data_IF_802832180430
#
_entry.id   IF_802832180430
#
_cell.length_a   1.000
_cell.length_b   1.000
_cell.length_c   1.000
_cell.angle_alpha   90.00
_cell.angle_beta   90.00
_cell.angle_gamma   90.00
#
_symmetry.space_group_name_H-M   'P 1'
#
loop_
_entity.id
_entity.type
_entity.pdbx_description
1 polymer ?
#
# COMPACT_ATOMS: atom_id res chain seq x y z
N UNK A 1 -7.89 16.49 -6.08
CA UNK A 1 -8.60 17.77 -7.29
C UNK A 1 -8.06 16.91 -8.04
N UNK A 2 -9.00 17.54 -9.82
CA UNK A 2 -8.55 17.21 -10.60
C UNK A 2 -7.63 18.37 -11.22
N UNK A 3 -6.58 17.32 -12.01
CA UNK A 3 -5.05 18.70 -12.73
C UNK A 3 -5.52 18.29 -14.23
N UNK A 4 -4.93 19.57 -14.87
CA UNK A 4 -4.80 19.43 -15.75
C UNK A 4 -3.44 18.72 -16.54
N UNK A 5 -3.50 18.79 -17.80
CA UNK A 5 -1.91 18.28 -17.98
C UNK A 5 -0.73 19.18 -17.72
N UNK A 6 0.67 18.63 -17.89
CA UNK A 6 1.66 19.53 -17.41
C UNK A 6 2.58 19.34 -18.87
N UNK A 7 2.98 19.91 -19.45
CA UNK A 7 4.18 20.15 -20.31
C UNK A 7 5.40 19.79 -20.00
N UNK A 8 5.48 19.92 -18.31
CA UNK A 8 6.88 20.19 -17.72
C UNK A 8 7.13 18.87 -16.94
N UNK A 9 6.29 17.63 -16.96
CA UNK A 9 6.28 16.31 -16.36
C UNK A 9 5.27 17.11 -14.66
N UNK A 10 4.75 15.84 -13.76
CA UNK A 10 4.17 16.31 -12.76
C UNK A 10 2.61 16.79 -12.88
N UNK A 11 1.89 17.24 -11.91
CA UNK A 11 0.61 18.00 -12.10
C UNK A 11 0.49 19.32 -12.75
N UNK A 12 0.00 19.50 -13.32
CA UNK A 12 -0.39 20.48 -14.57
C UNK A 12 -1.32 21.40 -13.33
N UNK A 13 -1.73 22.33 -13.91
CA UNK A 13 -3.03 23.08 -12.72
C UNK A 13 -4.34 22.62 -12.55
N UNK A 14 -4.35 23.02 -10.97
CA UNK A 14 -5.69 22.67 -10.68
C UNK A 14 -6.94 23.18 -11.09
N UNK A 15 -7.82 21.99 -11.78
CA UNK A 15 -8.80 21.92 -12.32
C UNK A 15 -10.04 22.23 -12.18
N UNK A 16 -10.02 21.46 -10.98
CA UNK A 16 -10.80 21.09 -10.04
C UNK A 16 -10.86 20.82 -8.72
N UNK A 17 -10.95 21.40 -7.43
CA UNK A 17 -11.11 20.93 -6.56
C UNK A 17 -11.98 20.32 -5.94
N UNK A 18 -11.78 19.15 -5.43
CA UNK A 18 -12.74 17.84 -4.70
C UNK A 18 -12.33 17.96 -3.04
N UNK A 19 -13.38 18.45 -2.48
CA UNK A 19 -13.31 18.56 -0.98
C UNK A 19 -13.30 17.18 -0.38
N UNK A 20 -12.59 16.72 1.02
CA UNK A 20 -12.91 15.53 1.33
C UNK A 20 -14.13 15.39 1.93
N UNK A 21 -15.15 14.25 1.73
CA UNK A 21 -16.55 14.05 2.42
C UNK A 21 -16.23 12.70 3.20
N UNK A 22 -16.84 12.56 4.33
CA UNK A 22 -17.00 11.67 5.00
C UNK A 22 -18.04 11.21 4.87
N UNK A 23 -18.03 9.47 3.95
CA UNK A 23 -18.90 8.73 3.94
C UNK A 23 -19.84 8.02 4.84
N UNK A 24 -19.04 7.53 5.93
CA UNK A 24 -19.45 6.32 6.83
C UNK A 24 -17.95 6.76 7.95
N UNK A 25 -18.84 6.25 9.21
CA UNK A 25 -17.70 6.12 10.22
C UNK A 25 -18.12 4.80 10.66
N UNK A 26 -16.79 4.32 10.96
CA UNK A 26 -17.05 2.84 11.07
C UNK A 26 -16.79 2.97 13.00
N UNK A 27 -17.93 2.31 13.72
CA UNK A 27 -17.75 2.31 14.80
C UNK A 27 -16.81 0.58 15.25
N UNK A 28 -15.65 0.78 15.39
CA UNK A 28 -14.96 -0.09 15.71
C UNK A 28 -13.97 -0.30 17.81
N UNK A 29 -13.99 -1.37 18.63
CA UNK A 29 -13.41 -0.64 19.77
C UNK A 29 -12.14 -0.50 19.56
N UNK A 30 -11.60 0.31 20.66
CA UNK A 30 -9.97 0.39 20.68
C UNK A 30 -9.43 -1.19 20.97
N UNK A 31 -9.48 -1.76 21.06
CA UNK A 31 -9.07 -3.15 21.34
C UNK A 31 -9.57 -4.07 20.27
N UNK A 32 -10.30 -3.84 19.67
CA UNK A 32 -10.62 -5.12 18.17
C UNK A 32 -9.61 -3.91 17.56
N UNK A 33 -9.74 -2.59 17.13
CA UNK A 33 -9.06 -1.75 16.15
C UNK A 33 -7.06 -1.66 16.65
N UNK A 34 -6.78 -2.12 17.57
CA UNK A 34 -5.16 -2.68 18.59
C UNK A 34 -5.25 -4.10 17.76
N UNK A 35 -5.90 -4.94 18.15
CA UNK A 35 -5.41 -6.36 17.44
C UNK A 35 -4.96 -6.48 15.88
N UNK A 36 -6.32 -5.32 15.04
CA UNK A 36 -6.34 -5.53 13.73
C UNK A 36 -4.96 -4.31 13.31
N UNK A 37 -4.41 -3.44 13.67
CA UNK A 37 -3.33 -2.66 13.74
C UNK A 37 -1.92 -3.54 14.02
N UNK A 38 -2.11 -4.66 15.14
CA UNK A 38 -0.97 -5.33 15.42
C UNK A 38 -0.79 -6.46 14.52
N UNK A 39 -2.18 -7.52 13.77
CA UNK A 39 -1.95 -8.06 12.78
C UNK A 39 -1.52 -7.55 11.63
N UNK A 40 -1.88 -5.84 11.31
CA UNK A 40 -1.25 -5.64 9.84
C UNK A 40 0.31 -5.27 10.01
N UNK A 41 0.84 -4.90 11.58
CA UNK A 41 2.03 -4.93 11.78
C UNK A 41 2.97 -6.03 11.90
N UNK A 42 2.44 -7.49 12.13
CA UNK A 42 3.37 -8.85 12.24
C UNK A 42 3.03 -9.13 10.36
N UNK A 43 2.25 -8.63 9.61
CA UNK A 43 2.37 -9.19 8.06
C UNK A 43 3.54 -8.65 7.64
N UNK A 44 4.19 -7.55 8.31
CA UNK A 44 5.51 -7.04 7.99
C UNK A 44 6.34 -7.50 8.54
N UNK A 45 6.43 -7.20 10.06
CA UNK A 45 7.63 -7.45 11.02
C UNK A 45 7.87 -8.98 12.07
N UNK A 46 6.72 -9.75 11.81
CA UNK A 46 6.56 -10.76 12.31
C UNK A 46 7.42 -11.66 12.15
N UNK A 47 7.97 -12.73 13.32
CA UNK A 47 8.89 -13.72 13.17
C UNK A 47 8.45 -15.20 12.68
N UNK A 48 7.20 -15.32 12.37
CA UNK A 48 6.55 -16.47 11.95
C UNK A 48 7.11 -16.42 10.50
N UNK A 49 7.02 -17.84 9.85
CA UNK A 49 7.49 -18.33 8.33
C UNK A 49 5.90 -17.64 7.30
N UNK A 50 4.90 -16.85 8.09
CA UNK A 50 3.66 -16.59 7.03
C UNK A 50 3.82 -15.24 7.31
N UNK A 51 4.67 -14.49 7.56
CA UNK A 51 5.05 -13.05 6.99
C UNK A 51 5.19 -12.39 6.12
N UNK A 52 3.93 -12.29 5.16
CA UNK A 52 4.11 -12.26 4.06
C UNK A 52 4.41 -10.59 3.64
N UNK A 53 4.74 -10.20 4.11
CA UNK A 53 4.75 -8.58 3.51
C UNK A 53 6.35 -8.26 4.17
N UNK A 54 7.55 -9.51 4.60
CA UNK A 54 8.87 -9.09 5.11
C UNK A 54 9.71 -8.13 3.72
N UNK A 55 9.32 -8.40 2.58
CA UNK A 55 10.09 -7.94 1.72
C UNK A 55 10.08 -5.83 1.66
N UNK A 56 8.70 -6.08 2.37
CA UNK A 56 8.63 -4.17 2.76
C UNK A 56 9.61 -3.69 4.08
N UNK A 57 9.74 -4.58 4.78
CA UNK A 57 10.46 -4.00 5.44
C UNK A 57 11.96 -3.98 5.57
N UNK A 58 12.07 -4.10 4.34
CA UNK A 58 13.66 -4.13 3.79
C UNK A 58 13.97 -2.75 3.27
N UNK A 59 14.62 -2.47 4.22
CA UNK A 59 14.72 -1.14 3.69
C UNK A 59 13.63 0.24 3.66
N UNK A 60 13.13 -0.18 4.87
CA UNK A 60 11.95 0.92 5.15
C UNK A 60 12.75 2.13 6.37
N UNK A 61 11.91 3.22 6.17
CA UNK A 61 12.31 4.46 6.50
C UNK A 61 11.81 4.84 7.87
N UNK A 62 10.47 4.40 7.64
CA UNK A 62 9.86 4.25 8.90
C UNK A 62 8.85 3.10 9.43
N UNK A 63 8.57 2.62 10.71
CA UNK A 63 7.79 1.16 10.44
C UNK A 63 6.95 1.46 9.29
N UNK A 64 6.35 -0.04 8.26
CA UNK A 64 5.38 0.32 7.83
C UNK A 64 4.41 -0.79 8.58
N UNK A 65 3.24 -0.75 8.76
CA UNK A 65 2.27 -1.96 8.88
C UNK A 65 1.32 -2.04 7.33
N UNK A 66 1.17 -3.18 6.73
CA UNK A 66 0.71 -3.84 5.70
C UNK A 66 -0.14 -5.01 5.77
N UNK A 67 -1.22 -5.60 4.64
CA UNK A 67 -1.72 -6.55 4.29
C UNK A 67 -1.89 -6.45 2.56
N UNK A 68 -0.97 -8.05 2.38
CA UNK A 68 -0.83 -8.32 1.30
C UNK A 68 -2.14 -9.37 0.80
N UNK A 69 -2.10 -9.13 -0.45
CA UNK A 69 -3.37 -9.86 -1.14
C UNK A 69 -2.62 -10.62 -2.74
N UNK A 70 -2.93 -11.80 -3.09
CA UNK A 70 -2.67 -12.20 -4.40
C UNK A 70 -4.18 -12.94 -4.81
N UNK A 71 -4.26 -12.38 -6.11
CA UNK A 71 -5.68 -12.98 -7.03
C UNK A 71 -5.36 -13.59 -8.33
N UNK A 72 -5.52 -14.94 -8.08
CA UNK A 72 -5.08 -15.70 -9.04
C UNK A 72 -6.59 -15.53 -10.42
N UNK A 73 -5.69 -14.94 -11.75
CA UNK A 73 -6.17 -14.32 -12.84
C UNK A 73 -5.09 -15.01 -14.01
N UNK A 74 -6.08 -14.95 -15.37
CA UNK A 74 -5.40 -15.82 -16.39
C UNK A 74 -5.38 -14.31 -17.47
N UNK A 75 -4.07 -14.46 -18.54
CA UNK A 75 -4.46 -13.75 -19.47
C UNK A 75 -4.18 -14.83 -20.74
N UNK A 76 -3.76 -14.11 -21.80
CA UNK A 76 -3.77 -14.73 -23.43
C UNK A 76 -5.15 -15.70 -23.67
N UNK A 77 -6.10 -14.87 -23.11
CA UNK A 77 -7.89 -15.45 -23.17
C UNK A 77 -7.60 -16.82 -22.56
N UNK A 78 -7.23 -16.69 -21.50
CA UNK A 78 -7.26 -17.86 -20.36
C UNK A 78 -6.47 -19.26 -20.51
N UNK A 79 -5.51 -18.88 -21.49
CA UNK A 79 -3.97 -19.91 -21.61
C UNK A 79 -3.03 -19.93 -20.64
N UNK A 80 -2.57 -18.94 -20.19
CA UNK A 80 -1.90 -18.17 -19.67
C UNK A 80 -2.09 -17.91 -17.80
N UNK A 81 -1.59 -18.47 -16.80
CA UNK A 81 -1.94 -18.02 -15.46
C UNK A 81 -0.75 -16.86 -15.21
N UNK A 82 -2.06 -15.93 -14.26
CA UNK A 82 -1.41 -14.72 -13.87
C UNK A 82 -1.96 -14.63 -12.16
N UNK A 83 -1.05 -13.12 -11.52
CA UNK A 83 -1.65 -13.05 -10.16
C UNK A 83 -1.98 -10.96 -10.39
N UNK A 84 -2.79 -11.44 -9.67
CA UNK A 84 -3.00 -9.82 -9.27
C UNK A 84 -2.66 -9.42 -7.71
N UNK A 85 -1.12 -8.85 -7.89
CA UNK A 85 -0.65 -8.49 -6.41
C UNK A 85 -1.11 -7.35 -5.90
N UNK A 86 -1.77 -7.13 -4.64
CA UNK A 86 -2.26 -6.09 -4.24
C UNK A 86 -1.51 -6.03 -2.59
N UNK A 87 -1.42 -5.14 -1.83
CA UNK A 87 -0.85 -4.62 -1.51
C UNK A 87 -2.11 -3.24 -0.48
N UNK A 88 -2.53 -3.21 0.79
CA UNK A 88 -2.68 -2.31 1.54
C UNK A 88 -1.89 -1.91 2.73
N UNK A 89 -1.51 -0.53 2.60
CA UNK A 89 -0.66 -0.14 4.15
C UNK A 89 -0.69 1.29 4.75
N UNK A 90 -0.08 1.39 5.78
CA UNK A 90 -0.09 2.46 6.62
C UNK A 90 1.44 2.90 7.47
N UNK A 91 1.53 3.99 7.43
CA UNK A 91 3.38 4.44 7.99
C UNK A 91 3.12 5.66 8.67
N UNK A 92 3.71 6.27 9.95
CA UNK A 92 4.30 5.10 10.41
C UNK A 92 3.36 3.92 11.22
N UNK A 93 3.82 2.82 11.33
CA UNK A 93 2.53 1.90 12.15
C UNK A 93 1.65 2.65 13.14
N UNK A 94 2.86 3.02 14.26
CA UNK A 94 1.56 3.48 15.50
C UNK A 94 1.26 4.64 15.38
N UNK A 95 1.86 5.79 14.61
CA UNK A 95 0.78 7.02 14.06
C UNK A 95 0.64 7.44 12.74
N UNK A 96 -0.01 7.02 12.14
CA UNK A 96 -0.16 6.73 10.74
C UNK A 96 -0.57 8.07 10.47
N UNK A 97 0.21 8.66 9.38
CA UNK A 97 -0.04 9.39 8.50
C UNK A 97 -0.10 9.14 6.99
N UNK A 98 0.21 8.28 6.82
CA UNK A 98 -0.17 8.04 4.93
C UNK A 98 -0.77 6.85 4.99
N UNK A 99 -1.23 6.60 4.38
CA UNK A 99 -2.15 5.05 3.55
C UNK A 99 -1.38 4.88 2.33
N UNK A 100 -1.25 4.02 1.78
CA UNK A 100 -0.88 3.34 0.29
C UNK A 100 -1.30 2.10 -0.21
N UNK A 101 -1.94 2.12 -1.15
CA UNK A 101 -2.74 1.07 -1.67
C UNK A 101 -2.00 1.10 -3.29
N UNK A 102 -1.17 -0.29 -3.42
CA UNK A 102 -0.97 -0.82 -4.63
C UNK A 102 -1.18 -1.93 -5.12
N UNK A 103 -1.87 -2.26 -6.67
CA UNK A 103 -2.32 -3.17 -7.22
C UNK A 103 -1.49 -3.40 -8.52
N UNK A 104 -0.96 -4.34 -8.64
CA UNK A 104 0.13 -4.62 -9.80
C UNK A 104 -1.16 -5.97 -10.67
N UNK A 105 -1.32 -5.62 -11.73
CA UNK A 105 -2.37 -6.61 -12.08
C UNK A 105 -1.70 -7.39 -13.58
N UNK A 106 -2.11 -8.68 -13.45
CA UNK A 106 -2.04 -9.86 -14.51
C UNK A 106 -0.36 -9.85 -14.51
N UNK A 107 0.11 -10.13 -13.24
CA UNK A 107 1.58 -10.58 -13.09
C UNK A 107 1.60 -11.75 -13.43
N UNK A 108 2.86 -12.36 -14.64
CA UNK A 108 2.80 -13.60 -14.93
C UNK A 108 4.31 -14.49 -14.09
N UNK A 109 4.85 -13.23 -13.48
CA UNK A 109 5.85 -14.03 -12.15
C UNK A 109 5.14 -14.15 -10.86
N UNK A 110 4.49 -15.41 -10.97
CA UNK A 110 3.55 -16.23 -9.69
C UNK A 110 4.61 -15.60 -8.13
N UNK A 111 5.78 -15.52 -8.18
CA UNK A 111 6.37 -15.02 -6.88
C UNK A 111 6.99 -13.78 -7.30
N UNK A 112 6.27 -12.80 -7.47
CA UNK A 112 6.87 -11.56 -7.68
C UNK A 112 6.53 -11.09 -6.06
N UNK A 113 7.44 -10.02 -5.82
CA UNK A 113 7.14 -9.41 -4.74
C UNK A 113 7.10 -7.87 -5.18
N UNK A 114 7.23 -7.15 -6.37
CA UNK A 114 7.13 -6.24 -6.77
C UNK A 114 5.96 -5.18 -6.04
N UNK A 115 4.88 -5.28 -5.85
CA UNK A 115 4.07 -4.70 -5.36
C UNK A 115 4.52 -4.18 -3.48
N UNK A 116 5.27 -4.81 -2.56
CA UNK A 116 5.99 -4.54 -1.64
C UNK A 116 7.42 -3.49 -2.28
N UNK A 117 7.86 -3.66 -3.13
CA UNK A 117 9.23 -3.00 -3.17
C UNK A 117 8.69 -1.31 -3.71
N UNK A 118 7.30 -1.62 -4.35
CA UNK A 118 6.82 -0.57 -4.63
C UNK A 118 6.21 0.34 -3.48
N UNK A 119 5.44 -0.25 -2.49
CA UNK A 119 4.95 -0.04 -1.54
C UNK A 119 5.85 1.06 -0.61
N UNK A 120 6.46 -0.07 -0.16
CA UNK A 120 8.00 0.76 0.77
C UNK A 120 8.88 1.87 -0.09
N UNK A 121 8.96 1.93 -1.49
CA UNK A 121 10.08 3.06 -1.91
C UNK A 121 8.79 4.19 -2.33
N UNK A 122 7.65 4.00 -2.29
CA UNK A 122 6.10 4.97 -2.26
C UNK A 122 7.04 5.66 -0.60
N UNK A 123 6.50 5.03 0.23
CA UNK A 123 6.37 5.46 1.98
C UNK A 123 7.66 5.85 2.15
N UNK A 124 8.84 5.86 1.88
CA UNK A 124 10.09 6.15 1.88
C UNK A 124 9.95 7.70 1.05
N UNK A 125 9.64 7.29 0.01
CA UNK A 125 9.53 9.13 -1.02
C UNK A 125 9.00 10.00 -0.07
N UNK A 126 7.97 9.53 0.14
CA UNK A 126 7.02 10.15 1.21
C UNK A 126 7.60 11.02 2.20
N UNK A 127 7.99 9.86 3.04
CA UNK A 127 8.81 10.59 4.41
C UNK A 127 10.07 11.35 4.54
N UNK A 128 11.04 10.75 2.82
CA UNK A 128 11.57 11.79 2.51
C UNK A 128 11.64 13.28 2.28
N UNK A 129 10.10 13.33 1.91
CA UNK A 129 9.70 14.86 1.39
C UNK A 129 8.95 16.01 2.72
N UNK A 130 8.44 14.70 3.78
CA UNK A 130 7.54 14.71 4.54
C UNK A 130 8.01 13.79 5.70
N UNK A 131 8.85 14.98 5.90
CA UNK A 131 9.56 13.49 7.60
C UNK A 131 8.57 12.76 8.43
N UNK A 132 8.05 11.89 8.60
CA UNK A 132 7.34 11.08 9.56
C UNK A 132 7.78 10.96 11.14
N UNK A 133 7.61 11.33 12.17
CA UNK A 133 7.98 11.20 13.59
C UNK A 133 6.72 10.10 14.36
#
# INVERSE_FOLDING_TARGET
GIYGNSDQGGLGDLVQKIDTKELNQVNISDEDMSIIKQGFYQVVHGSSGFTTGRTISQGESVPISAKTGTAETFVDKGKKEAINTNVVSYAPSEKPQIAVAVVFPHNTNLSSTVSHSITRDIINLYNQQHPMN
#
